data_IF_102929287839
#
_entry.id   IF_102929287839
#
_cell.length_a   1.000
_cell.length_b   1.000
_cell.length_c   1.000
_cell.angle_alpha   90.00
_cell.angle_beta   90.00
_cell.angle_gamma   90.00
#
_symmetry.space_group_name_H-M   'P 1'
#
loop_
_entity.id
_entity.type
_entity.pdbx_description
1 polymer ?
#
# COMPACT_ATOMS: atom_id res chain seq x y z
N UNK A 1 0.58 -2.96 -17.64
CA UNK A 1 0.64 -2.20 -16.49
C UNK A 1 0.36 -3.29 -15.49
N UNK A 2 1.15 -4.04 -14.99
CA UNK A 2 1.06 -5.37 -14.37
C UNK A 2 -0.05 -5.12 -12.97
N UNK A 3 -0.94 -5.27 -12.55
CA UNK A 3 -1.59 -5.78 -10.96
C UNK A 3 -0.63 -7.01 -10.61
N UNK A 4 0.26 -6.52 -9.41
CA UNK A 4 0.93 -7.03 -8.74
C UNK A 4 0.21 -7.47 -7.26
N UNK A 5 -0.55 -9.15 -7.74
CA UNK A 5 -1.69 -9.37 -6.47
C UNK A 5 -0.09 -10.35 -5.35
N UNK A 6 0.29 -10.09 -4.64
CA UNK A 6 1.52 -10.58 -3.89
C UNK A 6 1.41 -10.97 -2.68
N UNK A 7 0.33 -10.55 -2.14
CA UNK A 7 0.91 -10.12 -0.39
C UNK A 7 -0.02 -10.77 0.70
N UNK A 8 0.50 -10.95 1.87
CA UNK A 8 -0.11 -11.38 3.14
C UNK A 8 -1.13 -10.30 3.73
N UNK A 9 -1.28 -8.79 3.42
CA UNK A 9 -2.13 -7.67 3.53
C UNK A 9 -3.07 -7.67 2.85
N UNK A 10 -3.31 -8.95 1.76
CA UNK A 10 -4.80 -8.79 1.38
C UNK A 10 -5.14 -7.50 0.37
N UNK A 11 -4.38 -6.50 -0.06
CA UNK A 11 -4.45 -5.80 -0.96
C UNK A 11 -3.84 -6.03 -2.61
N UNK A 12 -4.78 -5.61 -3.47
CA UNK A 12 -4.46 -5.71 -5.01
C UNK A 12 -3.80 -4.24 -5.06
N UNK A 13 -2.67 -4.57 -5.72
CA UNK A 13 -1.92 -2.93 -5.82
C UNK A 13 -1.76 -2.52 -7.46
N UNK A 14 -1.37 -0.98 -7.87
CA UNK A 14 -0.92 -0.85 -9.15
C UNK A 14 0.27 0.10 -8.74
N UNK A 15 1.19 0.14 -9.40
CA UNK A 15 2.58 0.98 -9.22
C UNK A 15 2.35 2.14 -10.09
N UNK A 16 2.36 3.16 -9.58
CA UNK A 16 2.22 4.23 -10.12
C UNK A 16 3.65 5.25 -10.00
N UNK A 17 4.50 4.27 -10.49
CA UNK A 17 6.13 5.45 -10.10
C UNK A 17 6.32 6.11 -11.13
N UNK A 18 5.17 6.55 -12.82
CA UNK A 18 5.72 7.72 -13.07
C UNK A 18 4.51 9.06 -12.54
N UNK A 19 3.74 8.94 -12.19
CA UNK A 19 2.80 9.24 -11.62
C UNK A 19 3.38 10.80 -10.82
N UNK A 20 2.78 11.98 -10.57
CA UNK A 20 3.63 12.73 -9.41
C UNK A 20 2.26 13.17 -8.15
N UNK A 21 2.53 12.41 -7.15
CA UNK A 21 3.08 12.09 -6.84
C UNK A 21 3.42 10.83 -6.94
N UNK A 22 4.69 10.02 -7.18
CA UNK A 22 4.92 8.78 -7.00
C UNK A 22 4.60 8.11 -6.11
N UNK A 23 4.08 6.92 -6.36
CA UNK A 23 3.61 5.93 -5.54
C UNK A 23 3.12 4.54 -5.46
N UNK A 24 2.32 3.53 -4.75
CA UNK A 24 1.43 2.77 -4.66
C UNK A 24 0.08 2.93 -5.02
N UNK A 25 -0.47 2.96 -5.75
CA UNK A 25 -2.06 3.02 -5.66
C UNK A 25 -3.00 1.76 -5.40
N UNK A 26 -3.74 1.87 -4.38
CA UNK A 26 -4.47 0.81 -3.53
C UNK A 26 -6.01 0.75 -5.35
N UNK A 27 -5.62 -0.54 -5.62
CA UNK A 27 -6.62 -0.81 -6.53
C UNK A 27 -7.54 -1.49 -6.04
N UNK A 28 -7.25 -2.34 -4.72
CA UNK A 28 -8.84 -3.54 -4.40
C UNK A 28 -8.23 -3.85 -2.97
N UNK A 29 -9.14 -3.89 -1.85
CA UNK A 29 -8.60 -4.11 -0.46
C UNK A 29 -9.60 -5.50 -0.50
N UNK A 30 -8.40 -6.69 -0.36
CA UNK A 30 -9.29 -8.04 -0.05
C UNK A 30 -10.02 -8.40 1.11
N UNK A 31 -11.24 -8.62 1.10
CA UNK A 31 -12.12 -9.17 2.02
C UNK A 31 -11.50 -9.99 3.01
N UNK A 32 -11.01 -9.63 4.53
CA UNK A 32 -10.32 -10.51 5.22
C UNK A 32 -8.76 -10.32 5.01
N UNK A 33 -8.48 -9.79 4.11
CA UNK A 33 -7.29 -9.39 4.01
C UNK A 33 -6.97 -8.43 5.94
N UNK A 34 -5.66 -8.55 5.48
CA UNK A 34 -4.55 -7.55 6.70
C UNK A 34 -5.37 -6.27 6.73
N UNK A 35 -5.24 -5.74 5.52
CA UNK A 35 -5.52 -4.80 5.58
C UNK A 35 -6.90 -4.30 5.78
N UNK A 36 -7.76 -5.26 5.32
CA UNK A 36 -9.30 -5.28 5.49
C UNK A 36 -9.19 -4.98 6.99
N UNK A 37 -8.97 -6.13 7.75
CA UNK A 37 -8.94 -5.91 9.15
C UNK A 37 -8.51 -4.72 9.92
N UNK A 38 -7.52 -4.34 9.48
CA UNK A 38 -6.91 -2.79 10.08
C UNK A 38 -8.15 -1.97 10.25
N UNK A 39 -9.10 -2.24 8.97
CA UNK A 39 -10.13 -0.73 8.70
C UNK A 39 -9.28 0.53 7.95
N UNK A 40 -7.52 0.70 7.95
CA UNK A 40 -6.96 1.53 7.86
C UNK A 40 -7.09 2.15 6.70
N UNK A 41 -6.89 1.03 5.42
CA UNK A 41 -6.57 1.49 4.51
C UNK A 41 -7.57 1.27 3.55
N UNK A 42 -7.93 1.48 2.25
CA UNK A 42 -8.90 1.60 1.27
C UNK A 42 -8.74 1.57 0.00
N UNK A 43 -9.74 1.20 -1.07
CA UNK A 43 -9.94 1.69 -2.57
C UNK A 43 -9.44 2.84 -2.73
N UNK A 44 -8.40 3.35 -3.26
CA UNK A 44 -8.18 4.51 -3.95
C UNK A 44 -6.78 5.68 -2.89
N UNK A 45 -6.56 5.09 -2.14
CA UNK A 45 -5.42 5.43 -1.07
C UNK A 45 -4.32 5.39 -2.50
N UNK A 46 -3.62 6.31 -1.73
CA UNK A 46 -1.97 6.35 -3.08
C UNK A 46 -0.89 5.90 -1.92
N UNK A 47 -0.03 4.84 -1.68
CA UNK A 47 1.15 5.31 -0.69
C UNK A 47 1.82 5.60 -1.28
N UNK A 48 2.77 6.67 -0.35
CA UNK A 48 3.41 7.41 -0.93
C UNK A 48 4.91 7.11 0.22
N UNK A 49 4.55 6.40 1.24
CA UNK A 49 5.97 6.26 2.40
C UNK A 49 5.90 4.56 2.53
N UNK A 50 6.57 3.97 3.12
CA UNK A 50 6.46 2.36 3.33
C UNK A 50 8.29 2.90 4.54
N UNK A 51 7.50 2.08 5.48
CA UNK A 51 8.13 2.50 6.74
C UNK A 51 8.92 3.63 6.66
N UNK A 52 8.88 4.35 6.80
CA UNK A 52 9.49 5.91 6.48
C UNK A 52 10.07 6.20 5.04
N UNK A 53 10.17 5.14 4.94
CA UNK A 53 11.24 5.35 3.16
C UNK A 53 10.27 6.23 1.69
N UNK A 54 10.15 7.18 1.85
CA UNK A 54 9.37 7.83 0.68
C UNK A 54 9.82 6.74 -0.63
N UNK A 55 8.45 6.28 -1.73
CA UNK A 55 8.23 5.97 -2.61
C UNK A 55 8.73 6.85 -4.09
N UNK A 56 9.93 7.39 -4.01
CA UNK A 56 10.34 8.41 -5.00
C UNK A 56 10.41 7.60 -6.73
N UNK A 57 10.80 8.20 -7.91
CA UNK A 57 10.89 7.48 -9.24
C UNK A 57 11.98 6.70 -9.35
N UNK A 58 12.88 7.21 -8.24
CA UNK A 58 14.49 6.14 -7.83
C UNK A 58 14.29 5.05 -7.42
N UNK A 59 12.88 4.82 -6.80
CA UNK A 59 12.61 3.44 -6.19
C UNK A 59 11.81 2.75 -7.28
N UNK A 60 12.34 1.25 -7.07
CA UNK A 60 11.49 0.47 -8.54
C UNK A 60 10.44 -0.58 -8.11
N UNK A 61 9.56 -1.08 -8.64
CA UNK A 61 8.53 -1.46 -8.00
C UNK A 61 8.77 -2.98 -7.37
N UNK A 62 9.85 -3.37 -7.31
CA UNK A 62 10.33 -4.84 -7.13
C UNK A 62 10.63 -4.50 -5.34
N UNK A 63 11.51 -3.14 -5.16
CA UNK A 63 11.29 -2.91 -4.00
C UNK A 63 10.58 -2.12 -3.20
N UNK A 64 9.72 -1.91 -4.17
CA UNK A 64 8.58 -1.12 -3.18
C UNK A 64 7.92 -2.33 -2.51
N UNK A 65 7.14 -3.08 -3.91
CA UNK A 65 6.69 -4.43 -3.18
C UNK A 65 7.49 -5.41 -2.65
N UNK A 66 8.72 -5.34 -2.37
CA UNK A 66 9.57 -5.81 -1.38
C UNK A 66 9.03 -5.40 0.10
N UNK A 67 9.48 -3.97 -0.17
CA UNK A 67 8.90 -3.17 1.31
C UNK A 67 7.73 -3.45 1.85
N UNK A 68 6.72 -3.97 1.04
CA UNK A 68 5.21 -4.05 1.32
C UNK A 68 5.05 -5.34 1.96
N UNK A 69 5.79 -6.36 1.34
CA UNK A 69 5.53 -7.47 1.49
C UNK A 69 6.61 -7.77 2.86
N UNK A 70 7.62 -7.74 3.24
CA UNK A 70 8.41 -7.28 4.64
C UNK A 70 8.28 -9.14 4.76
N UNK A 71 8.89 -9.22 6.00
CA UNK A 71 8.84 -10.38 6.85
C UNK A 71 7.37 -10.63 7.29
N UNK A 72 6.79 -11.83 7.26
CA UNK A 72 5.58 -11.79 8.35
C UNK A 72 5.42 -11.85 9.10
N UNK A 73 4.59 -11.17 10.14
CA UNK A 73 4.46 -11.23 11.50
C UNK A 73 4.65 -9.79 12.19
N UNK A 74 5.61 -8.90 11.23
CA UNK A 74 5.72 -7.62 11.25
C UNK A 74 4.62 -6.76 10.94
N UNK A 75 5.02 -5.18 11.12
CA UNK A 75 3.82 -4.48 10.87
C UNK A 75 4.65 -3.41 9.95
N UNK A 76 3.83 -2.97 9.07
CA UNK A 76 4.13 -2.26 7.79
C UNK A 76 3.71 -1.08 8.27
N UNK A 77 4.70 0.53 8.47
CA UNK A 77 4.08 1.84 8.71
C UNK A 77 3.97 2.38 7.14
N UNK A 78 2.78 2.91 6.41
CA UNK A 78 2.05 3.02 5.02
C UNK A 78 1.69 4.61 5.35
N UNK A 79 2.76 5.60 4.70
CA UNK A 79 1.99 6.96 4.68
C UNK A 79 1.21 6.92 3.41
N UNK A 80 -0.07 7.13 3.58
CA UNK A 80 -0.87 7.14 2.35
C UNK A 80 -1.96 8.87 2.11
N UNK A 81 -1.84 8.72 0.86
CA UNK A 81 -2.59 9.91 0.15
C UNK A 81 -3.82 9.76 0.10
N UNK A 82 -5.46 10.09 0.67
CA UNK A 82 -6.53 10.05 0.75
C UNK A 82 -7.27 10.65 0.04
N UNK A 83 -7.81 10.63 -0.98
CA UNK A 83 -8.42 11.82 -2.08
C UNK A 83 -9.92 12.12 -1.17
N UNK A 84 -10.00 13.46 -0.51
CA UNK A 84 -11.22 13.86 0.00
C UNK A 84 -12.18 14.20 -0.78
N UNK A 85 -13.02 13.36 -1.06
CA UNK A 85 -14.37 13.54 -2.21
C UNK A 85 -14.95 14.62 -2.20
N UNK A 86 -15.10 15.48 -1.19
CA UNK A 86 -15.66 16.80 -0.51
C UNK A 86 -15.35 17.97 -0.86
N UNK A 87 -13.61 17.99 -0.45
CA UNK A 87 -12.67 19.27 -0.43
C UNK A 87 -12.02 19.10 -2.11
N UNK A 88 -11.99 18.38 -2.47
CA UNK A 88 -11.29 18.25 -3.77
C UNK A 88 -9.49 17.97 -3.41
N UNK A 89 -9.13 17.93 -2.34
CA UNK A 89 -7.84 17.90 -1.70
C UNK A 89 -7.68 16.11 -1.02
N UNK A 90 -6.31 16.31 -1.47
CA UNK A 90 -6.42 15.11 -0.60
C UNK A 90 -5.40 15.14 0.61
N UNK A 91 -5.82 14.47 1.85
CA UNK A 91 -5.33 14.15 3.20
C UNK A 91 -3.71 13.17 3.13
N UNK A 92 -3.26 13.42 3.63
CA UNK A 92 -2.15 12.25 4.22
C UNK A 92 -2.28 11.86 5.78
N UNK A 93 -2.47 10.07 5.37
CA UNK A 93 -2.80 9.62 6.48
C UNK A 93 -1.65 8.56 6.58
N UNK A 94 -1.32 8.62 8.36
CA UNK A 94 -0.42 7.36 8.79
C UNK A 94 -1.14 5.98 8.78
N UNK A 95 -0.93 4.79 8.56
CA UNK A 95 -1.25 3.53 8.77
C UNK A 95 -0.84 2.38 8.98
N UNK A 96 -1.06 1.65 9.68
CA UNK A 96 -0.25 0.75 9.80
C UNK A 96 -1.32 -0.69 9.76
N UNK A 97 -0.55 -1.58 9.36
CA UNK A 97 -0.87 -2.96 8.49
C UNK A 97 -0.04 -3.87 8.89
N UNK A 98 -0.26 -4.84 10.32
CA UNK A 98 0.31 -5.84 10.03
C UNK A 98 0.30 -7.21 8.96
N UNK A 99 1.45 -7.61 8.86
CA UNK A 99 1.90 -8.54 7.51
C UNK A 99 1.59 -10.21 8.12
N UNK A 100 0.56 -10.54 7.64
CA UNK A 100 -0.16 -12.23 7.92
C UNK A 100 1.35 -12.66 8.16
N UNK A 101 0.84 -14.70 8.03
CA UNK A 101 1.71 -15.27 7.56
C UNK A 101 1.01 -15.90 6.29
N UNK A 102 1.26 -15.28 5.21
CA UNK A 102 1.20 -16.42 3.97
C UNK A 102 1.12 -17.58 4.07
N UNK A 103 0.46 -18.73 4.72
CA UNK A 103 0.68 -19.87 4.68
C UNK A 103 0.82 -20.20 3.40
N UNK A 104 2.01 -20.70 2.85
CA UNK A 104 2.82 -21.40 1.59
C UNK A 104 1.65 -22.66 1.39
N UNK A 105 0.71 -22.70 0.61
CA UNK A 105 0.11 -24.21 0.09
C UNK A 105 0.95 -24.18 -1.10
#
# INVERSE_FOLDING_TARGET
GGVVSTDPLGIDIAFAINLRPAGVFVTDVRADGAAHRSGQLFKGDVITRIDGRALTSAVSKADAAAMLLGPPGTEVALEVLRPNSKSGNSESVQVAVRRLFVALA
#
